data_IF_789868150333
#
_entry.id   IF_789868150333
#
_cell.length_a   1.000
_cell.length_b   1.000
_cell.length_c   1.000
_cell.angle_alpha   90.00
_cell.angle_beta   90.00
_cell.angle_gamma   90.00
#
_symmetry.space_group_name_H-M   'P 1'
#
loop_
_entity.id
_entity.type
_entity.pdbx_description
1 polymer ?
#
# COMPACT_ATOMS: atom_id res chain seq x y z
N UNK A 1 -16.71 -35.02 37.77
CA UNK A 1 -16.42 -34.73 36.59
C UNK A 1 -16.63 -34.28 35.72
N UNK A 2 -16.96 -32.87 35.60
CA UNK A 2 -17.78 -32.41 34.17
C UNK A 2 -16.76 -31.66 33.14
N UNK A 3 -16.69 -32.57 32.40
CA UNK A 3 -16.20 -32.06 31.03
C UNK A 3 -16.99 -30.70 30.37
N UNK A 4 -16.49 -29.59 30.16
CA UNK A 4 -17.26 -28.71 29.50
C UNK A 4 -16.76 -28.64 27.93
N UNK A 5 -17.28 -29.26 26.94
CA UNK A 5 -16.43 -28.84 25.60
C UNK A 5 -16.56 -27.42 24.94
N UNK A 6 -15.90 -27.23 24.53
CA UNK A 6 -15.35 -25.72 24.06
C UNK A 6 -16.48 -25.37 23.14
N UNK A 7 -17.36 -24.82 22.72
CA UNK A 7 -17.86 -24.00 22.18
C UNK A 7 -16.80 -22.74 21.35
N UNK A 8 -16.20 -23.71 20.48
CA UNK A 8 -14.85 -22.35 19.33
C UNK A 8 -16.28 -22.04 18.17
N UNK A 9 -16.77 -21.47 18.75
CA UNK A 9 -17.52 -20.19 17.81
C UNK A 9 -16.84 -20.44 16.25
N UNK A 10 -16.90 -20.66 15.37
CA UNK A 10 -15.91 -20.53 14.20
C UNK A 10 -17.04 -19.30 13.31
N UNK A 11 -16.66 -17.81 14.17
CA UNK A 11 -16.92 -16.64 13.43
C UNK A 11 -15.69 -16.95 12.17
N UNK A 12 -16.31 -17.39 11.08
CA UNK A 12 -15.76 -17.42 9.80
C UNK A 12 -16.51 -16.27 8.79
N UNK A 13 -16.55 -14.55 9.34
CA UNK A 13 -16.95 -13.54 9.06
C UNK A 13 -16.39 -13.15 7.86
N UNK A 14 -17.12 -14.00 6.74
CA UNK A 14 -16.93 -13.72 5.25
C UNK A 14 -16.73 -11.81 4.76
N UNK A 15 -15.62 -11.68 5.10
CA UNK A 15 -15.27 -10.30 4.42
C UNK A 15 -15.54 -9.76 3.33
N UNK A 16 -17.24 -9.49 3.49
CA UNK A 16 -17.29 -8.64 2.00
C UNK A 16 -17.68 -7.37 2.22
N UNK A 17 -16.74 -6.20 2.03
CA UNK A 17 -16.62 -4.84 1.96
C UNK A 17 -15.14 -4.49 0.86
N UNK A 18 -15.47 -3.10 0.25
CA UNK A 18 -14.53 -2.87 -0.70
C UNK A 18 -14.03 -1.48 0.41
N UNK A 19 -13.09 -2.15 1.06
CA UNK A 19 -12.24 -1.83 2.73
C UNK A 19 -11.13 -1.38 2.29
N UNK A 20 -10.54 -0.10 1.98
CA UNK A 20 -9.46 -0.11 1.72
C UNK A 20 -8.06 -0.10 2.70
N UNK A 21 -7.84 -1.37 3.09
CA UNK A 21 -6.70 -1.76 3.92
C UNK A 21 -5.55 -0.73 3.90
N UNK A 22 -5.52 0.25 4.70
CA UNK A 22 -4.22 1.49 4.70
C UNK A 22 -3.08 0.14 5.73
N UNK A 23 -1.90 0.22 5.81
CA UNK A 23 -0.52 0.25 6.29
C UNK A 23 0.05 1.00 6.50
N UNK A 24 0.57 1.30 7.52
CA UNK A 24 1.16 2.60 8.38
C UNK A 24 3.04 1.71 8.22
N UNK A 25 3.67 2.74 7.59
CA UNK A 25 5.03 2.61 7.61
C UNK A 25 5.64 3.79 8.34
N UNK A 26 5.15 4.37 9.06
CA UNK A 26 6.06 5.42 9.76
C UNK A 26 6.29 6.87 9.00
N UNK A 27 6.68 7.90 9.56
CA UNK A 27 7.05 9.37 9.11
C UNK A 27 8.57 8.98 8.32
N UNK A 28 8.88 9.90 7.40
CA UNK A 28 9.68 10.35 6.80
C UNK A 28 10.27 11.51 6.52
N UNK A 29 11.68 11.64 6.44
CA UNK A 29 11.58 13.21 6.14
C UNK A 29 11.52 13.51 5.17
N UNK A 30 11.08 14.47 4.64
CA UNK A 30 11.63 15.22 2.87
C UNK A 30 13.02 15.67 2.59
N UNK A 31 13.91 15.29 2.11
CA UNK A 31 15.39 15.62 2.55
C UNK A 31 15.48 16.33 0.98
N UNK A 32 16.26 17.71 1.08
CA UNK A 32 16.74 17.94 0.01
C UNK A 32 18.10 17.21 -1.12
N UNK A 33 18.27 17.18 -1.89
CA UNK A 33 19.34 17.17 -2.59
C UNK A 33 19.60 17.80 -4.07
N UNK A 34 20.37 18.28 -4.18
CA UNK A 34 20.67 19.17 -5.20
C UNK A 34 19.53 20.22 -5.61
N UNK A 35 18.77 19.81 -6.93
CA UNK A 35 17.55 21.28 -6.93
C UNK A 35 16.16 19.91 -7.24
N UNK A 36 16.45 18.67 -5.87
CA UNK A 36 15.28 17.92 -6.01
C UNK A 36 15.01 17.69 -4.30
N UNK A 37 13.48 17.58 -3.92
CA UNK A 37 13.24 17.04 -2.92
C UNK A 37 12.94 15.96 -3.24
N UNK A 38 13.26 14.93 -1.81
CA UNK A 38 13.56 13.62 -2.00
C UNK A 38 12.76 12.76 -0.75
N UNK A 39 12.06 12.00 -1.16
CA UNK A 39 10.96 10.82 0.14
C UNK A 39 11.39 9.35 -0.28
N UNK A 40 12.47 8.86 0.70
CA UNK A 40 12.69 7.48 0.61
C UNK A 40 11.26 7.01 1.17
N UNK A 41 10.98 5.80 -0.21
CA UNK A 41 10.25 5.01 0.39
C UNK A 41 10.52 3.35 1.03
N UNK A 42 9.94 2.92 2.14
CA UNK A 42 10.15 1.53 2.56
C UNK A 42 10.29 1.07 1.55
N UNK A 43 11.23 -0.03 1.40
CA UNK A 43 11.78 -1.48 0.77
C UNK A 43 10.75 -2.29 1.05
N UNK A 44 10.21 -2.75 2.23
CA UNK A 44 9.03 -3.25 2.54
C UNK A 44 7.66 -3.02 1.91
N UNK A 45 7.22 -1.52 1.39
CA UNK A 45 6.22 -0.80 0.95
C UNK A 45 6.23 -0.88 -0.83
N UNK A 46 7.63 -0.67 -1.06
CA UNK A 46 7.54 -1.18 -2.71
C UNK A 46 7.13 -2.95 -2.82
N UNK A 47 8.22 -3.61 -1.81
CA UNK A 47 7.48 -5.06 -2.23
C UNK A 47 6.15 -5.26 -2.25
N UNK A 48 5.74 -5.07 -1.13
CA UNK A 48 3.96 -5.19 -1.00
C UNK A 48 3.42 -4.79 -2.43
N UNK A 49 4.21 -4.17 -2.96
CA UNK A 49 3.39 -3.54 -4.70
C UNK A 49 4.46 -4.14 -5.86
N UNK A 50 4.47 -5.10 -5.34
CA UNK A 50 5.31 -6.17 -6.47
C UNK A 50 6.83 -5.51 -7.05
N UNK A 51 7.78 -4.81 -6.27
CA UNK A 51 8.91 -4.65 -6.35
C UNK A 51 8.96 -3.67 -7.43
N UNK A 52 8.14 -2.21 -8.01
CA UNK A 52 8.42 -1.93 -9.14
C UNK A 52 9.31 -0.94 -9.18
N UNK A 53 10.27 -0.70 -10.26
CA UNK A 53 11.14 0.39 -10.88
C UNK A 53 10.43 1.50 -10.95
N UNK A 54 9.51 1.64 -11.31
CA UNK A 54 8.65 3.22 -11.54
C UNK A 54 7.57 3.22 -11.09
N UNK A 55 7.23 4.17 -10.78
CA UNK A 55 5.80 4.74 -10.55
C UNK A 55 5.20 5.92 -10.97
N UNK A 56 4.25 5.83 -11.35
CA UNK A 56 3.15 7.30 -11.41
C UNK A 56 3.32 8.18 -10.35
N UNK A 57 3.50 9.33 -10.37
CA UNK A 57 3.19 10.29 -9.02
C UNK A 57 2.03 11.32 -9.81
N UNK A 58 0.87 11.26 -8.54
CA UNK A 58 -0.28 12.23 -9.34
C UNK A 58 -0.77 12.79 -7.87
N UNK A 59 -1.30 13.97 -7.59
CA UNK A 59 -1.62 14.96 -6.80
C UNK A 59 -3.37 14.43 -6.45
N UNK A 60 -3.60 14.08 -5.40
CA UNK A 60 -4.99 13.59 -5.41
C UNK A 60 -5.50 14.93 -5.23
N UNK A 61 -6.57 16.15 -4.82
CA UNK A 61 -7.35 16.60 -4.34
C UNK A 61 -8.66 16.11 -4.07
N UNK A 62 -9.79 15.94 -3.02
CA UNK A 62 -10.66 15.36 -2.78
C UNK A 62 -10.77 16.64 -1.51
N UNK A 63 -11.96 17.01 -1.54
CA UNK A 63 -12.23 18.20 -0.99
C UNK A 63 -11.00 19.34 -0.34
N UNK A 64 -10.60 19.08 1.01
CA UNK A 64 -9.63 19.78 1.92
C UNK A 64 -8.14 19.04 1.56
N UNK A 65 -8.54 17.51 1.17
CA UNK A 65 -7.37 16.55 1.74
C UNK A 65 -6.53 17.19 0.18
N UNK A 66 -5.14 16.54 0.47
CA UNK A 66 -4.24 16.52 -0.58
C UNK A 66 -3.07 15.72 -0.54
N UNK A 67 -3.24 15.05 -1.31
CA UNK A 67 -1.90 13.59 -1.14
C UNK A 67 -1.58 13.19 -2.37
N UNK A 68 -0.17 12.76 -2.10
CA UNK A 68 0.32 12.28 -3.55
C UNK A 68 0.14 10.77 -3.89
N UNK A 69 -0.45 10.61 -4.76
CA UNK A 69 -1.03 8.76 -4.92
C UNK A 69 0.54 8.54 -5.90
N UNK A 70 1.18 7.48 -5.58
CA UNK A 70 1.83 6.95 -6.17
C UNK A 70 1.81 5.78 -6.90
N UNK A 71 1.77 4.87 -8.11
CA UNK A 71 1.21 3.64 -8.21
C UNK A 71 2.28 2.90 -9.51
N UNK A 72 2.68 1.96 -9.37
CA UNK A 72 3.17 1.19 -9.71
C UNK A 72 3.23 1.06 -11.59
N UNK A 73 3.82 1.35 -12.44
CA UNK A 73 3.71 1.45 -13.63
C UNK A 73 4.44 0.05 -13.93
N UNK A 74 3.32 -1.30 -14.48
CA UNK A 74 3.52 -2.19 -15.14
C UNK A 74 4.82 -1.86 -16.38
N UNK A 75 5.74 -2.67 -16.49
CA UNK A 75 6.77 -3.18 -17.93
C UNK A 75 5.75 -3.68 -18.81
N UNK A 76 5.26 -3.34 -19.35
CA UNK A 76 5.07 -3.89 -20.90
C UNK A 76 6.02 -4.63 -21.56
N UNK A 77 6.36 -5.88 -21.58
CA UNK A 77 7.25 -6.18 -22.34
C UNK A 77 6.96 -6.43 -23.60
N UNK A 78 7.43 -5.86 -25.01
CA UNK A 78 7.06 -5.37 -26.38
C UNK A 78 7.48 -7.15 -26.72
N UNK A 79 6.95 -8.37 -25.97
CA UNK A 79 6.91 -9.48 -26.92
C UNK A 79 5.65 -9.79 -27.76
N UNK A 80 5.41 -8.89 -28.31
CA UNK A 80 4.19 -8.62 -29.09
C UNK A 80 4.17 -8.20 -30.67
N UNK A 81 5.41 -8.25 -31.32
CA UNK A 81 6.16 -8.00 -32.57
C UNK A 81 6.65 -9.53 -33.55
#
# INVERSE_FOLDING_TARGET
MRNADRNVVKNAQKLTSDTELEIDFGNRTISDQNFSRIVALPKTALMNCGNPVKVNVKLIQEGDAKYIKLTPIEYQSLDGI
#
